data_IF_304129628687
#
_entry.id   IF_304129628687
#
_cell.length_a   1.000
_cell.length_b   1.000
_cell.length_c   1.000
_cell.angle_alpha   90.00
_cell.angle_beta   90.00
_cell.angle_gamma   90.00
#
_symmetry.space_group_name_H-M   'P 1'
#
loop_
_entity.id
_entity.type
_entity.pdbx_description
1 polymer ?
#
# COMPACT_ATOMS: atom_id res chain seq x y z
N UNK A 1 -5.56 -27.81 -0.13
CA UNK A 1 -6.52 -28.40 0.80
C UNK A 1 -6.20 -28.52 1.84
N UNK A 2 -4.60 -28.75 2.00
CA UNK A 2 -4.53 -28.92 3.62
C UNK A 2 -3.90 -28.41 4.73
N UNK A 3 -4.63 -26.87 4.40
CA UNK A 3 -4.43 -26.02 5.80
C UNK A 3 -5.75 -25.18 6.52
N UNK A 4 -7.20 -26.29 6.10
CA UNK A 4 -7.87 -26.02 7.02
C UNK A 4 -9.08 -27.14 7.10
N UNK A 5 -8.43 -28.44 7.49
CA UNK A 5 -8.79 -29.78 8.68
C UNK A 5 -8.49 -29.15 9.72
N UNK A 6 -9.30 -29.41 10.11
CA UNK A 6 -9.91 -29.41 11.93
C UNK A 6 -10.24 -28.40 12.90
N UNK A 7 -11.34 -27.84 13.50
CA UNK A 7 -11.34 -27.60 14.41
C UNK A 7 -10.25 -27.53 15.43
N UNK A 8 -9.42 -26.68 15.04
CA UNK A 8 -8.36 -26.44 15.86
C UNK A 8 -8.18 -25.18 17.04
N UNK A 9 -8.52 -25.91 18.71
CA UNK A 9 -8.15 -24.92 19.73
C UNK A 9 -6.41 -24.99 19.21
N UNK A 10 -5.97 -24.35 18.23
CA UNK A 10 -4.58 -24.85 17.69
C UNK A 10 -4.00 -23.40 19.48
N UNK A 11 -2.55 -23.66 19.65
CA UNK A 11 -1.62 -23.23 20.32
C UNK A 11 -1.46 -21.87 19.50
N UNK A 12 -0.90 -21.05 20.57
CA UNK A 12 -1.15 -19.27 20.09
C UNK A 12 0.35 -19.40 19.26
N UNK A 13 1.04 -20.29 19.26
CA UNK A 13 2.54 -20.66 18.11
C UNK A 13 2.09 -20.94 16.78
N UNK A 14 0.71 -21.37 16.71
CA UNK A 14 0.01 -21.87 15.39
C UNK A 14 -0.60 -20.68 14.71
N UNK A 15 -1.06 -19.92 15.38
CA UNK A 15 -1.57 -18.47 14.73
C UNK A 15 -0.63 -17.53 14.38
N UNK A 16 0.66 -17.24 15.09
CA UNK A 16 1.85 -16.76 14.34
C UNK A 16 2.04 -17.08 13.50
N UNK A 17 2.76 -18.74 13.36
CA UNK A 17 2.95 -19.44 12.01
C UNK A 17 1.55 -19.37 10.24
N UNK A 18 1.02 -19.12 11.16
CA UNK A 18 -0.13 -18.91 10.07
C UNK A 18 0.00 -17.26 9.70
N UNK A 19 0.35 -16.27 10.39
CA UNK A 19 0.25 -15.08 9.87
C UNK A 19 1.43 -14.73 9.17
N UNK A 20 2.50 -15.65 9.97
CA UNK A 20 3.74 -15.44 8.97
C UNK A 20 3.62 -15.97 7.58
N UNK A 21 3.12 -16.96 7.40
CA UNK A 21 2.94 -17.71 6.28
C UNK A 21 2.76 -16.91 5.26
N UNK A 22 1.33 -16.10 5.23
CA UNK A 22 0.58 -15.45 4.52
C UNK A 22 1.59 -13.95 4.45
N UNK A 23 1.89 -13.56 5.44
CA UNK A 23 2.52 -12.14 6.01
C UNK A 23 4.05 -11.97 5.32
N UNK A 24 5.05 -12.83 5.59
CA UNK A 24 6.28 -12.77 4.86
C UNK A 24 6.13 -12.81 2.85
N UNK A 25 4.91 -13.67 2.70
CA UNK A 25 5.35 -13.38 0.88
C UNK A 25 4.51 -11.77 0.28
N UNK A 26 3.93 -11.19 1.22
CA UNK A 26 3.22 -10.22 1.06
C UNK A 26 4.20 -8.66 1.38
N UNK A 27 4.86 -9.21 2.34
CA UNK A 27 6.07 -8.23 2.86
C UNK A 27 7.34 -8.51 1.81
N UNK A 28 7.55 -9.12 1.12
CA UNK A 28 8.88 -9.61 0.43
C UNK A 28 8.04 -8.72 -1.17
N UNK A 29 6.88 -9.28 -1.62
CA UNK A 29 6.29 -8.44 -3.01
C UNK A 29 6.67 -6.44 -2.64
N UNK A 30 6.10 -6.28 -1.75
CA UNK A 30 6.27 -4.69 -0.99
C UNK A 30 8.11 -4.50 -0.79
N UNK A 31 8.75 -5.12 -0.55
CA UNK A 31 10.45 -4.68 -0.60
C UNK A 31 10.58 -4.73 -2.22
N UNK A 32 10.01 -6.06 -2.78
CA UNK A 32 10.50 -5.61 -4.41
C UNK A 32 9.94 -4.35 -5.05
N UNK A 33 9.18 -4.25 -4.94
CA UNK A 33 8.67 -2.87 -5.14
C UNK A 33 9.10 -1.23 -4.82
N UNK A 34 9.83 -1.73 -3.39
CA UNK A 34 10.70 0.06 -3.16
C UNK A 34 11.94 -0.73 -3.82
N UNK A 35 12.49 -1.80 -3.96
CA UNK A 35 13.92 -1.83 -4.45
C UNK A 35 13.27 -1.29 -6.45
N UNK A 36 12.64 -1.76 -6.73
CA UNK A 36 12.51 -1.19 -8.00
C UNK A 36 12.57 0.48 -8.08
N UNK A 37 11.82 1.14 -7.28
CA UNK A 37 11.56 2.56 -7.31
C UNK A 37 12.69 3.11 -6.92
N UNK A 38 13.99 2.28 -5.94
CA UNK A 38 15.10 2.93 -6.35
C UNK A 38 16.01 2.85 -7.49
N UNK A 39 16.23 1.75 -8.20
CA UNK A 39 16.39 0.95 -9.45
C UNK A 39 16.19 1.72 -10.43
N UNK A 40 14.70 2.58 -10.87
CA UNK A 40 14.55 3.30 -11.44
C UNK A 40 14.71 4.47 -11.53
N UNK A 41 15.08 5.45 -9.87
CA UNK A 41 15.59 6.80 -9.81
C UNK A 41 16.86 6.70 -10.10
N UNK A 42 17.93 5.59 -9.77
CA UNK A 42 19.94 5.14 -10.05
C UNK A 42 19.97 5.10 -11.53
N UNK A 43 18.84 4.33 -12.26
CA UNK A 43 19.05 4.51 -14.00
C UNK A 43 18.61 5.53 -14.12
N UNK A 44 17.44 5.98 -13.79
CA UNK A 44 17.00 7.45 -14.62
C UNK A 44 17.82 8.54 -14.49
N UNK A 45 18.69 8.58 -12.89
CA UNK A 45 19.50 10.10 -12.13
C UNK A 45 20.89 9.46 -13.16
N UNK A 46 21.23 8.30 -13.29
CA UNK A 46 22.82 8.03 -13.85
C UNK A 46 22.52 8.61 -15.56
N UNK A 47 21.55 8.30 -16.53
CA UNK A 47 21.18 9.01 -17.70
C UNK A 47 21.16 10.67 -17.76
N UNK A 48 19.91 11.04 -17.18
CA UNK A 48 19.96 12.82 -17.09
C UNK A 48 19.41 13.22 -15.98
N UNK A 49 19.59 14.28 -15.05
CA UNK A 49 19.49 15.23 -13.92
C UNK A 49 17.99 15.65 -14.74
N UNK A 50 17.78 15.82 -15.86
CA UNK A 50 16.24 16.55 -16.33
C UNK A 50 15.48 15.88 -16.20
N UNK A 51 16.00 14.35 -16.86
CA UNK A 51 14.92 13.72 -16.86
C UNK A 51 14.23 12.50 -15.16
N UNK A 52 15.23 12.67 -14.26
CA UNK A 52 14.94 12.46 -12.87
C UNK A 52 14.33 13.36 -12.37
N UNK A 53 14.34 15.00 -12.90
CA UNK A 53 13.30 15.75 -12.41
C UNK A 53 12.09 15.77 -13.30
N UNK A 54 11.76 15.18 -14.08
CA UNK A 54 10.46 15.08 -15.00
C UNK A 54 9.80 13.68 -14.34
N UNK A 55 10.47 12.73 -14.15
CA UNK A 55 10.37 11.30 -13.32
C UNK A 55 9.51 11.50 -12.30
N UNK A 56 10.49 12.74 -11.83
CA UNK A 56 9.76 12.19 -10.48
C UNK A 56 8.35 13.20 -10.23
N UNK A 57 8.41 14.65 -11.11
CA UNK A 57 6.92 15.88 -11.26
C UNK A 57 5.95 14.44 -11.37
N UNK A 58 6.21 13.23 -12.19
CA UNK A 58 5.37 11.94 -12.73
C UNK A 58 4.92 11.23 -11.98
N UNK A 59 5.78 10.84 -11.39
CA UNK A 59 5.74 9.59 -10.41
C UNK A 59 4.96 10.48 -8.98
N UNK A 60 4.96 11.74 -8.76
CA UNK A 60 4.34 12.08 -7.17
C UNK A 60 3.08 11.75 -8.22
N UNK A 61 2.27 12.37 -9.07
CA UNK A 61 1.31 12.57 -9.23
C UNK A 61 0.43 10.90 -9.55
N UNK A 62 1.18 10.27 -10.13
CA UNK A 62 0.64 8.93 -10.19
C UNK A 62 0.92 8.21 -8.40
N UNK A 63 1.66 8.22 -7.39
CA UNK A 63 1.22 8.35 -6.50
C UNK A 63 0.19 8.09 -5.79
N UNK A 64 -0.25 9.28 -5.77
CA UNK A 64 -1.34 9.76 -5.17
C UNK A 64 -2.44 8.68 -5.82
N UNK A 65 -2.82 8.80 -7.06
CA UNK A 65 -4.01 8.03 -7.82
C UNK A 65 -3.56 6.64 -7.60
N UNK A 66 -2.46 6.54 -7.45
CA UNK A 66 -1.89 4.64 -7.50
C UNK A 66 -2.30 4.41 -6.21
N UNK A 67 -2.35 4.61 -4.93
CA UNK A 67 -2.52 4.47 -3.68
C UNK A 67 -4.13 4.32 -3.37
N UNK A 68 -4.36 5.43 -4.39
CA UNK A 68 -6.03 5.53 -4.06
C UNK A 68 -6.49 4.19 -5.00
N UNK A 69 -6.03 4.05 -6.03
CA UNK A 69 -6.71 2.57 -6.70
C UNK A 69 -6.08 1.59 -6.16
N UNK A 70 -5.19 0.96 -5.55
CA UNK A 70 -4.61 0.25 -4.79
C UNK A 70 -6.07 -0.15 -3.76
N UNK A 71 -6.05 1.03 -2.75
CA UNK A 71 -6.86 0.83 -1.74
C UNK A 71 -7.96 -0.04 -2.22
N UNK A 72 -8.70 1.00 -3.70
CA UNK A 72 -9.77 0.44 -4.31
C UNK A 72 -10.14 -1.35 -4.24
N UNK A 73 -8.89 -1.55 -4.74
CA UNK A 73 -9.02 -3.28 -4.60
C UNK A 73 -8.86 -3.70 -3.79
N UNK A 74 -8.18 -3.29 -2.23
CA UNK A 74 -8.25 -4.08 -1.78
C UNK A 74 -9.81 -4.34 -0.60
N UNK A 75 -11.09 -3.96 -1.37
CA UNK A 75 -11.90 -4.34 -1.11
C UNK A 75 -12.75 -5.42 -1.54
N UNK A 76 -11.85 -6.37 -2.45
CA UNK A 76 -11.85 -7.36 -2.95
C UNK A 76 -11.48 -9.06 -1.44
N UNK A 77 -10.65 -8.71 -1.23
CA UNK A 77 -10.02 -9.36 -0.13
C UNK A 77 -10.90 -9.81 1.14
N UNK A 78 -11.67 -8.85 1.79
CA UNK A 78 -12.52 -9.81 2.66
C UNK A 78 -13.50 -10.46 1.84
N UNK A 79 -14.30 -10.11 0.61
CA UNK A 79 -15.37 -10.60 0.11
C UNK A 79 -14.78 -12.00 0.05
N UNK A 80 -13.82 -12.14 -0.50
CA UNK A 80 -12.76 -13.86 -1.23
C UNK A 80 -13.46 -14.26 0.08
N UNK A 81 -12.10 -13.85 1.08
CA UNK A 81 -11.78 -14.72 2.33
C UNK A 81 -13.12 -14.64 3.16
N UNK A 82 -14.14 -14.12 3.02
CA UNK A 82 -15.02 -14.78 4.24
C UNK A 82 -15.50 -15.50 3.08
N UNK A 83 -16.50 -15.60 1.93
CA UNK A 83 -16.86 -16.63 0.92
C UNK A 83 -15.68 -18.44 0.99
N UNK A 84 -14.36 -17.76 1.36
CA UNK A 84 -13.18 -19.08 1.57
C UNK A 84 -13.90 -19.54 2.90
N UNK A 85 -13.74 -18.87 3.55
CA UNK A 85 -14.32 -19.63 4.99
C UNK A 85 -15.71 -20.16 5.53
N UNK A 86 -16.29 -19.58 4.69
CA UNK A 86 -17.92 -20.21 4.71
C UNK A 86 -18.17 -21.45 4.18
N UNK A 87 -16.62 -21.73 3.17
CA UNK A 87 -16.39 -22.85 2.01
C UNK A 87 -17.78 -22.60 0.73
N UNK A 88 -18.28 -21.92 0.82
CA UNK A 88 -18.85 -20.85 -1.02
C UNK A 88 -18.17 -20.91 -1.89
N UNK A 89 -17.32 -21.70 -2.28
CA UNK A 89 -16.30 -22.08 -3.26
C UNK A 89 -16.77 -21.39 -4.80
N UNK A 90 -17.96 -21.70 -4.96
CA UNK A 90 -18.77 -21.77 -6.27
C UNK A 90 -19.29 -19.89 -6.76
N UNK A 91 -18.99 -19.29 -5.85
CA UNK A 91 -19.80 -17.91 -4.97
C UNK A 91 -18.16 -16.69 -5.61
N UNK A 92 -17.30 -17.23 -5.53
CA UNK A 92 -16.33 -16.85 -5.69
C UNK A 92 -15.35 -16.51 -6.89
N UNK A 93 -15.65 -16.89 -8.29
CA UNK A 93 -15.28 -16.69 -9.05
C UNK A 93 -16.03 -15.66 -9.77
N UNK A 94 -17.46 -15.56 -10.06
CA UNK A 94 -18.56 -14.53 -10.10
C UNK A 94 -18.07 -12.88 -9.39
N UNK A 95 -17.41 -12.92 -8.20
CA UNK A 95 -17.28 -12.22 -7.19
C UNK A 95 -15.92 -11.84 -7.92
N UNK A 96 -14.73 -11.92 -8.27
CA UNK A 96 -13.80 -11.77 -8.98
C UNK A 96 -13.86 -11.45 -10.13
N UNK A 97 -15.18 -12.04 -11.04
CA UNK A 97 -15.06 -11.41 -12.38
C UNK A 97 -16.37 -9.82 -11.89
N UNK A 98 -17.27 -9.89 -11.48
CA UNK A 98 -17.31 -8.24 -10.69
C UNK A 98 -16.37 -7.14 -9.78
N UNK A 99 -15.56 -8.11 -9.62
CA UNK A 99 -14.45 -6.60 -8.65
C UNK A 99 -13.68 -6.50 -9.87
N UNK A 100 -13.25 -7.15 -10.86
CA UNK A 100 -12.45 -7.23 -12.11
C UNK A 100 -13.63 -5.82 -12.96
N UNK A 101 -14.62 -6.00 -13.15
CA UNK A 101 -15.28 -4.91 -14.10
C UNK A 101 -15.42 -3.24 -13.08
N UNK A 102 -15.51 -3.67 -11.70
CA UNK A 102 -15.65 -2.97 -11.18
C UNK A 102 -14.06 -1.98 -10.59
N UNK A 103 -12.86 -2.71 -10.63
CA UNK A 103 -11.46 -1.69 -10.90
C UNK A 103 -11.52 -1.46 -12.32
N UNK A 104 -11.70 -1.88 -13.26
CA UNK A 104 -11.20 -1.73 -14.47
C UNK A 104 -12.28 -0.05 -14.83
N UNK A 105 -13.48 -0.08 -14.44
CA UNK A 105 -14.07 1.01 -14.72
C UNK A 105 -13.93 2.15 -13.27
N UNK A 106 -13.42 1.73 -12.25
CA UNK A 106 -12.67 2.54 -11.45
C UNK A 106 -11.34 3.51 -11.87
N UNK A 107 -10.48 1.92 -12.18
CA UNK A 107 -9.23 2.81 -13.35
C UNK A 107 -9.37 3.51 -14.18
N UNK A 108 -10.42 3.15 -15.22
CA UNK A 108 -10.21 3.96 -16.54
C UNK A 108 -10.99 5.64 -15.78
N UNK A 109 -11.77 5.70 -14.88
CA UNK A 109 -12.61 6.98 -14.54
C UNK A 109 -11.24 7.77 -13.73
N UNK A 110 -10.41 7.39 -12.82
CA UNK A 110 -8.90 7.68 -12.66
C UNK A 110 -7.68 8.03 -13.74
N UNK A 111 -8.27 7.12 -14.89
CA UNK A 111 -6.77 7.35 -15.98
C UNK A 111 -7.98 8.75 -16.52
N UNK A 112 -9.28 8.97 -16.84
CA UNK A 112 -9.59 10.11 -17.09
C UNK A 112 -9.57 11.23 -16.44
N UNK A 113 -8.99 11.57 -15.39
CA UNK A 113 -8.80 12.40 -14.41
C UNK A 113 -7.54 13.01 -14.55
N UNK A 114 -6.60 11.92 -14.74
CA UNK A 114 -5.25 11.63 -15.23
C UNK A 114 -5.18 12.65 -16.20
N UNK A 115 -5.87 12.21 -17.70
CA UNK A 115 -6.13 12.64 -18.76
C UNK A 115 -6.20 13.99 -18.55
N UNK A 116 -7.30 14.58 -17.80
CA UNK A 116 -7.63 16.30 -17.64
C UNK A 116 -6.28 16.78 -16.61
N UNK A 117 -5.41 15.85 -16.25
CA UNK A 117 -4.38 16.86 -16.22
C UNK A 117 -3.46 16.76 -16.92
N UNK A 118 -3.02 15.92 -17.70
CA UNK A 118 -2.40 15.85 -18.72
C UNK A 118 -2.17 16.76 -19.87
N UNK A 119 -3.86 17.68 -20.05
CA UNK A 119 -3.72 18.47 -20.78
C UNK A 119 -4.19 19.79 -20.06
N UNK A 120 -4.03 19.70 -18.67
CA UNK A 120 -3.61 21.15 -18.27
C UNK A 120 -1.74 21.04 -17.68
N UNK A 121 -0.73 20.08 -18.04
CA UNK A 121 0.49 19.89 -17.51
C UNK A 121 1.29 21.54 -17.79
N UNK A 122 0.82 22.41 -18.94
CA UNK A 122 1.76 23.56 -19.20
C UNK A 122 1.00 24.59 -18.43
N UNK A 123 -0.25 24.44 -17.21
CA UNK A 123 -1.05 25.37 -16.35
C UNK A 123 -0.19 25.19 -15.14
N UNK A 124 0.72 24.07 -14.76
CA UNK A 124 1.29 23.84 -13.58
C UNK A 124 2.71 24.33 -13.08
N UNK A 125 3.33 25.02 -13.85
CA UNK A 125 4.31 26.38 -13.90
C UNK A 125 5.49 25.28 -13.90
N UNK A 126 5.90 24.52 -14.92
CA UNK A 126 7.13 23.55 -15.09
C UNK A 126 7.59 24.49 -15.63
N UNK A 127 8.75 23.97 -15.88
CA UNK A 127 9.66 24.51 -17.40
C UNK A 127 9.44 23.90 -18.75
N UNK A 128 9.54 24.55 -19.35
CA UNK A 128 8.64 24.22 -21.06
C UNK A 128 9.19 23.08 -21.68
N UNK A 129 11.09 23.21 -21.24
CA UNK A 129 11.97 22.25 -21.88
C UNK A 129 11.43 20.93 -20.91
N UNK A 130 11.30 20.57 -19.71
CA UNK A 130 10.38 19.30 -19.07
C UNK A 130 9.26 18.93 -19.56
N UNK A 131 8.22 19.60 -20.54
CA UNK A 131 7.16 19.36 -20.71
C UNK A 131 7.18 17.93 -21.94
N UNK A 132 8.40 18.06 -22.73
CA UNK A 132 8.64 17.91 -24.09
C UNK A 132 9.29 15.91 -23.43
N UNK A 133 9.99 15.79 -22.01
CA UNK A 133 10.20 14.59 -21.37
C UNK A 133 8.89 14.12 -20.73
N UNK A 134 8.41 14.74 -19.79
CA UNK A 134 7.11 14.58 -19.11
C UNK A 134 5.59 14.05 -20.14
N UNK A 135 5.41 14.68 -20.84
CA UNK A 135 4.21 14.07 -21.92
C UNK A 135 4.49 12.63 -22.47
N UNK A 136 5.46 12.51 -22.73
CA UNK A 136 5.71 10.57 -23.37
C UNK A 136 5.45 9.72 -22.26
N UNK A 137 6.45 10.12 -21.11
CA UNK A 137 6.26 9.44 -20.18
C UNK A 137 5.27 9.27 -18.94
N UNK A 138 4.12 10.52 -19.22
CA UNK A 138 3.11 10.44 -18.49
C UNK A 138 2.19 9.46 -19.19
N UNK A 139 1.96 9.45 -20.61
CA UNK A 139 0.88 8.78 -21.32
C UNK A 139 1.34 7.46 -21.05
N UNK A 140 2.64 6.42 -21.05
CA UNK A 140 3.12 5.48 -20.99
C UNK A 140 2.40 5.00 -19.77
N UNK A 141 2.97 6.32 -18.95
CA UNK A 141 2.32 5.56 -17.26
C UNK A 141 0.77 5.38 -17.24
N UNK A 142 0.00 6.50 -17.92
CA UNK A 142 -1.38 5.86 -18.30
C UNK A 142 -1.66 5.05 -18.57
N UNK A 143 -1.60 4.68 -19.74
CA UNK A 143 -1.72 3.46 -19.91
C UNK A 143 -1.58 2.03 -19.34
N UNK A 144 -0.47 2.17 -18.50
CA UNK A 144 -0.26 1.49 -17.19
C UNK A 144 -1.24 0.74 -16.64
N UNK A 145 -1.85 1.97 -15.56
CA UNK A 145 -2.68 1.77 -14.71
C UNK A 145 -3.84 0.75 -15.16
N UNK A 146 -4.02 0.63 -16.05
CA UNK A 146 -5.27 -0.33 -16.74
C UNK A 146 -5.00 -1.47 -16.20
N UNK A 147 -3.73 -2.32 -16.98
CA UNK A 147 -2.77 -3.63 -16.34
C UNK A 147 -2.64 -3.64 -14.88
N UNK A 148 -2.37 -2.00 -14.04
CA UNK A 148 -2.44 -2.60 -12.74
C UNK A 148 -3.45 -3.11 -12.29
N UNK A 149 -4.83 -2.76 -12.47
CA UNK A 149 -6.22 -2.98 -11.91
C UNK A 149 -6.38 -4.59 -12.06
N UNK A 150 -5.37 -4.71 -13.02
CA UNK A 150 -6.32 -6.57 -13.25
C UNK A 150 -5.14 -7.14 -12.94
N UNK A 151 -3.51 -6.97 -12.59
CA UNK A 151 -2.87 -7.49 -12.16
C UNK A 151 -3.59 -7.28 -10.07
N UNK A 152 -3.58 -6.11 -9.56
CA UNK A 152 -4.50 -6.02 -8.41
C UNK A 152 -5.34 -6.80 -8.05
N UNK A 153 -6.26 -6.72 -8.73
CA UNK A 153 -7.79 -7.82 -8.30
C UNK A 153 -7.00 -9.37 -8.26
N UNK A 154 -6.46 -9.65 -9.44
CA UNK A 154 -6.35 -11.47 -9.78
C UNK A 154 -5.30 -11.42 -8.00
N UNK A 155 -4.52 -10.21 -7.70
CA UNK A 155 -3.50 -10.54 -6.36
C UNK A 155 -4.44 -10.36 -5.31
N UNK A 156 -5.80 -9.78 -4.87
CA UNK A 156 -6.28 -9.76 -3.83
C UNK A 156 -7.72 -10.40 -4.08
N UNK A 157 -7.82 -11.48 -5.03
CA UNK A 157 -8.48 -12.91 -5.04
C UNK A 157 -7.34 -13.95 -4.66
N UNK A 158 -6.34 -13.99 -4.58
CA UNK A 158 -5.46 -15.14 -4.82
C UNK A 158 -5.18 -14.65 -2.96
N UNK A 159 -5.16 -13.34 -2.53
CA UNK A 159 -4.98 -13.18 -1.51
C UNK A 159 -5.92 -13.64 -0.35
N UNK A 160 -7.28 -13.25 -0.80
CA UNK A 160 -8.26 -13.65 0.05
C UNK A 160 -8.24 -15.22 -0.26
N UNK A 161 -8.24 -16.32 -1.11
CA UNK A 161 -8.20 -17.60 -0.93
C UNK A 161 -6.75 -18.11 -0.34
N UNK A 162 -5.75 -17.17 0.52
CA UNK A 162 -4.43 -17.37 1.18
C UNK A 162 -3.47 -17.87 0.12
N UNK A 163 -3.15 -17.65 -1.14
CA UNK A 163 -2.30 -17.89 -1.92
C UNK A 163 -1.25 -16.57 -2.03
N UNK A 164 -0.54 -16.26 -1.02
CA UNK A 164 -0.37 -14.90 -1.15
C UNK A 164 1.34 -15.09 -2.24
N UNK A 165 1.97 -16.32 -1.83
CA UNK A 165 2.80 -16.83 -2.70
C UNK A 165 2.93 -16.52 -4.32
N UNK A 166 1.92 -16.58 -4.66
CA UNK A 166 1.69 -16.58 -6.38
C UNK A 166 2.38 -15.02 -6.73
N UNK A 167 1.68 -14.20 -6.05
CA UNK A 167 1.44 -13.09 -6.59
C UNK A 167 2.89 -12.66 -5.69
N UNK A 168 3.93 -13.32 -4.99
CA UNK A 168 4.67 -12.47 -4.56
C UNK A 168 5.91 -13.21 -5.67
N UNK A 169 6.02 -13.99 -6.18
CA UNK A 169 6.68 -14.48 -7.63
C UNK A 169 6.51 -13.83 -8.77
N UNK A 170 5.39 -13.86 -8.76
CA UNK A 170 4.80 -12.50 -9.89
C UNK A 170 5.71 -11.19 -9.92
N UNK A 171 5.25 -10.47 -8.98
CA UNK A 171 5.63 -8.99 -8.77
C UNK A 171 7.57 -9.29 -8.76
N UNK A 172 8.25 -10.13 -7.97
CA UNK A 172 9.73 -10.31 -8.06
C UNK A 172 9.48 -10.52 -9.70
N UNK A 173 9.71 -11.37 -10.35
CA UNK A 173 9.97 -11.37 -11.78
C UNK A 173 9.76 -10.70 -12.62
N UNK A 174 8.51 -9.47 -11.94
CA UNK A 174 8.14 -8.18 -13.03
C UNK A 174 9.39 -7.09 -12.71
N UNK A 175 9.37 -7.29 -11.10
CA UNK A 175 10.44 -6.60 -10.93
C UNK A 175 11.99 -6.57 -11.72
N UNK A 176 12.29 -7.98 -11.75
CA UNK A 176 13.60 -8.06 -12.74
C UNK A 176 13.03 -7.75 -14.45
N UNK A 177 12.39 -8.02 -15.11
CA UNK A 177 11.57 -7.53 -16.23
C UNK A 177 11.60 -6.16 -16.39
N UNK A 178 11.43 -5.60 -15.75
CA UNK A 178 11.38 -3.76 -15.29
C UNK A 178 12.76 -3.04 -15.26
N UNK A 179 13.78 -3.87 -14.36
CA UNK A 179 14.86 -3.48 -14.07
C UNK A 179 15.92 -3.85 -15.32
N UNK A 180 16.03 -5.37 -15.98
CA UNK A 180 16.30 -5.46 -17.14
C UNK A 180 15.82 -4.44 -18.41
N UNK A 181 14.68 -4.33 -18.25
CA UNK A 181 14.15 -3.48 -19.36
C UNK A 181 14.35 -1.94 -19.53
N UNK A 182 14.74 -1.67 -18.02
CA UNK A 182 15.41 -0.14 -18.22
C UNK A 182 16.70 -0.29 -18.43
N UNK A 183 17.65 -1.08 -18.11
CA UNK A 183 18.76 -0.94 -18.43
C UNK A 183 18.98 -1.11 -20.36
N UNK A 184 18.09 -1.83 -20.81
CA UNK A 184 17.94 -1.91 -22.33
C UNK A 184 17.56 -0.68 -23.13
N UNK A 185 16.76 -0.41 -22.35
CA UNK A 185 15.99 0.87 -23.07
C UNK A 185 16.30 1.94 -22.67
N UNK A 186 16.60 2.50 -21.40
CA UNK A 186 17.32 3.62 -20.79
C UNK A 186 18.49 3.90 -22.07
N UNK A 187 19.15 3.25 -21.70
CA UNK A 187 21.19 3.19 -22.30
C UNK A 187 21.07 2.69 -23.78
N UNK A 188 19.93 2.48 -23.89
CA UNK A 188 20.63 1.17 -25.65
C UNK A 188 21.34 0.02 -25.92
N UNK A 189 21.48 -0.44 -25.02
CA UNK A 189 22.56 -1.04 -25.07
C UNK A 189 21.67 -2.39 -25.80
N UNK A 190 22.78 -3.73 -26.33
CA UNK A 190 22.35 -4.49 -27.10
C UNK A 190 21.75 -4.37 -28.45
N UNK A 191 21.69 -3.61 -28.85
CA UNK A 191 21.22 -3.03 -30.36
C UNK A 191 19.46 -2.31 -30.07
N UNK A 192 19.09 -2.24 -29.08
CA UNK A 192 18.45 -1.34 -28.77
C UNK A 192 18.38 0.59 -28.93
N UNK A 193 17.36 1.12 -29.37
CA UNK A 193 17.35 2.72 -29.38
C UNK A 193 17.54 3.60 -28.22
N UNK A 194 18.62 3.98 -27.88
CA UNK A 194 18.59 4.79 -26.07
C UNK A 194 17.61 5.64 -26.14
N UNK A 195 16.63 5.34 -25.61
CA UNK A 195 14.73 6.00 -25.26
C UNK A 195 15.12 6.76 -24.26
N UNK A 196 16.52 6.80 -22.78
CA UNK A 196 16.07 7.95 -22.17
C UNK A 196 15.05 7.77 -20.74
N UNK A 197 14.34 8.31 -20.39
CA UNK A 197 12.97 8.41 -19.67
C UNK A 197 11.64 7.68 -20.49
N UNK A 198 11.45 7.71 -21.52
CA UNK A 198 10.82 7.49 -22.33
C UNK A 198 10.99 5.42 -22.37
N UNK A 199 12.36 5.02 -22.38
CA UNK A 199 12.53 3.91 -22.22
C UNK A 199 12.18 3.17 -20.69
N UNK A 200 12.43 3.94 -20.11
CA UNK A 200 11.80 3.68 -18.29
C UNK A 200 10.49 3.29 -18.37
N UNK A 201 10.05 4.53 -19.07
CA UNK A 201 8.08 4.58 -18.87
C UNK A 201 7.81 3.16 -19.42
N UNK A 202 8.43 2.83 -20.91
CA UNK A 202 8.04 1.15 -21.69
C UNK A 202 8.43 0.39 -20.98
N UNK A 203 9.56 0.02 -20.09
CA UNK A 203 9.74 -1.12 -19.70
C UNK A 203 8.66 -1.12 -18.52
N UNK A 204 8.46 -0.17 -17.54
CA UNK A 204 7.39 -0.32 -16.54
C UNK A 204 6.06 -0.84 -16.77
N UNK A 205 5.60 -0.22 -18.41
CA UNK A 205 4.38 -0.75 -18.83
C UNK A 205 4.18 -2.19 -19.49
N UNK A 206 5.53 -2.83 -20.24
CA UNK A 206 5.64 -3.83 -20.26
C UNK A 206 5.85 -5.28 -19.02
N UNK A 207 6.67 -4.43 -17.80
CA UNK A 207 6.75 -5.18 -17.26
C UNK A 207 4.49 -5.41 -16.27
N UNK A 208 4.42 -4.81 -15.99
CA UNK A 208 2.76 -4.57 -15.55
C UNK A 208 1.93 -4.94 -16.73
N UNK A 209 2.36 -5.03 -18.16
CA UNK A 209 1.37 -5.96 -18.91
C UNK A 209 1.85 -7.84 -18.45
N UNK A 210 3.06 -7.78 -18.39
CA UNK A 210 3.42 -8.99 -18.14
C UNK A 210 3.13 -10.28 -16.95
N UNK A 211 2.82 -9.12 -15.95
CA UNK A 211 2.67 -9.18 -13.91
C UNK A 211 0.81 -9.19 -14.58
N UNK A 212 0.09 -8.66 -15.13
CA UNK A 212 -1.33 -8.58 -15.35
C UNK A 212 -1.31 -10.18 -16.49
N UNK A 213 -0.63 -10.09 -17.56
CA UNK A 213 -1.05 -11.58 -18.48
C UNK A 213 -0.65 -12.71 -17.47
N UNK A 214 0.27 -12.94 -16.48
CA UNK A 214 1.13 -14.31 -15.59
C UNK A 214 -0.14 -14.15 -14.98
N UNK A 215 -0.38 -13.34 -14.07
CA UNK A 215 -1.54 -13.46 -12.95
C UNK A 215 -2.88 -13.83 -13.70
N UNK A 216 -3.20 -13.71 -14.93
CA UNK A 216 -4.72 -14.19 -15.45
C UNK A 216 -4.40 -15.34 -15.77
N UNK A 217 -2.95 -15.64 -16.31
CA UNK A 217 -2.77 -17.31 -17.22
C UNK A 217 -2.60 -17.94 -15.62
N UNK A 218 -1.75 -17.72 -14.93
CA UNK A 218 -1.76 -18.69 -13.70
C UNK A 218 -3.29 -19.21 -12.71
N UNK A 219 -4.01 -17.93 -12.90
CA UNK A 219 -5.67 -18.17 -12.40
C UNK A 219 -5.97 -19.43 -13.48
N UNK A 220 -6.08 -18.92 -14.73
CA UNK A 220 -6.74 -19.82 -15.61
C UNK A 220 -5.75 -21.03 -16.18
N UNK A 221 -4.71 -21.43 -16.58
CA UNK A 221 -4.20 -22.29 -16.37
C UNK A 221 -4.03 -23.52 -15.57
N UNK A 222 -4.04 -23.28 -14.11
CA UNK A 222 -3.40 -24.15 -12.98
C UNK A 222 -4.27 -24.72 -12.69
N UNK A 223 -4.65 -26.03 -12.63
CA UNK A 223 -5.36 -26.94 -12.02
C UNK A 223 -5.85 -26.64 -11.08
N UNK A 224 -5.79 -26.01 -9.78
CA UNK A 224 -5.38 -25.41 -8.04
C UNK A 224 -6.71 -24.28 -8.51
N UNK A 225 -7.01 -23.51 -9.80
CA UNK A 225 -7.99 -22.65 -9.54
C UNK A 225 -8.92 -23.06 -10.74
N UNK A 226 -9.06 -24.38 -10.93
CA UNK A 226 -9.70 -24.83 -12.56
C UNK A 226 -11.55 -24.44 -11.40
N UNK A 227 -11.42 -24.82 -10.06
CA UNK A 227 -12.92 -24.59 -9.83
C UNK A 227 -13.25 -23.13 -9.17
N UNK A 228 -12.87 -21.85 -9.40
CA UNK A 228 -13.16 -20.29 -9.92
C UNK A 228 -13.20 -20.31 -11.50
N UNK A 229 -12.59 -20.74 -12.00
CA UNK A 229 -12.19 -20.54 -13.73
C UNK A 229 -13.71 -20.33 -14.47
N UNK A 230 -14.42 -21.45 -14.41
CA UNK A 230 -15.58 -20.98 -15.30
C UNK A 230 -16.45 -19.84 -14.34
N UNK A 231 -16.75 -19.48 -13.33
CA UNK A 231 -17.38 -18.74 -12.88
C UNK A 231 -16.81 -17.21 -13.21
N UNK A 232 -15.46 -17.01 -13.19
CA UNK A 232 -14.46 -16.02 -13.59
C UNK A 232 -14.65 -15.56 -15.15
N UNK A 233 -15.31 -16.18 -16.20
CA UNK A 233 -14.92 -16.33 -17.63
C UNK A 233 -16.48 -15.71 -18.11
N UNK A 234 -17.32 -16.79 -17.27
CA UNK A 234 -19.17 -16.82 -17.66
C UNK A 234 -19.86 -16.16 -16.90
N UNK A 235 -19.97 -15.83 -15.71
CA UNK A 235 -20.56 -15.72 -15.04
C UNK A 235 -21.44 -13.64 -15.31
N UNK A 236 -22.32 -13.86 -15.13
CA UNK A 236 -23.23 -12.42 -14.85
C UNK A 236 -22.10 -11.42 -14.06
N UNK A 237 -22.25 -10.09 -14.73
CA UNK A 237 -22.13 -9.01 -13.80
C UNK A 237 -23.39 -8.44 -13.13
N UNK A 238 -23.21 -8.81 -11.50
CA UNK A 238 -24.58 -8.10 -11.22
C UNK A 238 -24.53 -6.65 -10.29
N UNK A 239 -25.63 -6.29 -10.56
CA UNK A 239 -25.83 -5.02 -9.78
C UNK A 239 -25.54 -4.73 -8.23
N UNK A 240 -25.78 -5.90 -7.79
CA UNK A 240 -25.51 -6.51 -6.42
C UNK A 240 -24.12 -6.36 -5.97
N UNK A 241 -23.10 -7.37 -6.72
CA UNK A 241 -21.91 -7.46 -6.29
C UNK A 241 -21.26 -6.57 -7.03
N UNK A 242 -21.80 -5.74 -8.35
CA UNK A 242 -20.89 -4.41 -8.09
C UNK A 242 -21.34 -3.28 -6.90
N UNK A 243 -22.25 -3.16 -6.49
CA UNK A 243 -22.50 -2.04 -5.13
C UNK A 243 -21.49 -2.60 -3.66
N UNK A 244 -21.81 -3.27 -3.75
CA UNK A 244 -20.45 -4.35 -2.85
C UNK A 244 -19.14 -4.40 -2.87
N UNK A 245 -18.71 -4.81 -4.08
CA UNK A 245 -17.29 -4.04 -4.05
C UNK A 245 -17.23 -2.44 -4.09
N UNK A 246 -17.81 -1.61 -4.80
CA UNK A 246 -17.64 0.04 -4.53
C UNK A 246 -18.16 0.56 -2.71
N UNK A 247 -18.92 -0.41 -2.13
CA UNK A 247 -19.34 -0.19 -0.92
C UNK A 247 -17.94 -0.02 0.42
N UNK A 248 -17.13 -1.56 -0.46
CA UNK A 248 -16.16 -1.62 0.61
C UNK A 248 -14.87 -1.01 0.14
N UNK A 249 -14.48 -1.00 -1.15
CA UNK A 249 -13.44 -0.15 -2.13
C UNK A 249 -13.21 1.33 -1.54
N UNK A 250 -14.34 2.06 -1.82
CA UNK A 250 -14.10 3.50 -2.21
C UNK A 250 -13.76 3.74 -0.49
N UNK A 251 -14.20 3.76 0.80
CA UNK A 251 -13.98 4.18 1.88
C UNK A 251 -12.44 3.45 2.16
N UNK A 252 -11.82 2.43 1.53
CA UNK A 252 -10.16 2.04 1.80
C UNK A 252 -9.70 3.12 0.64
N UNK A 253 -10.22 3.48 -0.59
CA UNK A 253 -9.37 4.54 -0.90
C UNK A 253 -9.20 5.83 -0.84
N UNK A 254 -10.37 6.03 -0.23
CA UNK A 254 -10.44 7.29 0.65
C UNK A 254 -9.24 7.56 1.54
N UNK A 255 -9.87 6.53 2.91
CA UNK A 255 -8.68 6.62 4.06
C UNK A 255 -7.26 6.64 3.85
N UNK A 256 -7.28 5.45 2.62
CA UNK A 256 -5.70 5.78 2.12
C UNK A 256 -5.14 6.66 1.59
N UNK A 257 -6.03 6.96 0.94
CA UNK A 257 -5.96 8.60 0.18
C UNK A 257 -5.42 9.58 0.73
N UNK A 258 -6.30 10.31 2.20
CA UNK A 258 -6.32 10.84 3.35
C UNK A 258 -4.85 10.66 3.82
N UNK A 259 -4.52 9.02 4.76
CA UNK A 259 -3.46 9.20 5.10
C UNK A 259 -1.81 9.88 4.03
N UNK A 260 -1.99 9.56 2.90
CA UNK A 260 -1.32 9.84 1.76
C UNK A 260 -1.03 11.33 1.89
N UNK A 261 -2.21 11.86 1.71
CA UNK A 261 -1.78 13.28 1.78
C UNK A 261 -1.98 14.14 2.80
N UNK A 262 -1.99 13.33 4.04
CA UNK A 262 -1.77 13.99 5.26
C UNK A 262 -0.05 14.28 5.35
N UNK A 263 0.49 12.90 5.12
CA UNK A 263 1.56 12.90 5.34
C UNK A 263 2.91 14.05 3.80
N UNK A 264 2.32 14.30 2.60
CA UNK A 264 2.39 14.93 1.92
C UNK A 264 2.34 16.50 1.87
N UNK A 265 1.26 17.11 2.84
CA UNK A 265 1.28 18.16 3.80
C UNK A 265 1.76 18.32 5.18
N UNK A 266 2.01 17.24 5.05
CA UNK A 266 3.19 17.91 6.29
C UNK A 266 4.69 17.89 5.98
N UNK A 267 5.08 17.15 4.79
CA UNK A 267 6.37 17.48 4.12
C UNK A 267 6.67 19.26 3.71
N UNK A 268 5.45 19.32 2.98
CA UNK A 268 5.13 20.93 2.45
C UNK A 268 5.51 21.52 3.54
N UNK A 269 4.57 21.63 5.01
CA UNK A 269 4.96 22.60 6.29
C UNK A 269 6.25 22.58 6.82
N UNK A 270 7.10 21.08 6.37
CA UNK A 270 8.44 20.46 6.99
C UNK A 270 9.44 21.98 5.99
N UNK A 271 8.89 21.99 4.60
CA UNK A 271 9.71 22.66 3.69
C UNK A 271 9.61 24.19 3.97
N UNK A 272 8.90 24.68 4.56
CA UNK A 272 7.91 26.14 5.17
C UNK A 272 9.55 26.61 6.09
N UNK A 273 10.14 25.39 6.87
CA UNK A 273 11.16 25.86 7.84
C UNK A 273 12.31 25.97 7.19
N UNK A 274 12.14 25.33 6.29
CA UNK A 274 13.77 25.60 5.10
C UNK A 274 14.32 24.35 4.81
N UNK A 275 15.26 24.28 3.68
CA UNK A 275 16.30 22.49 3.44
C UNK A 275 16.60 22.22 4.19
N UNK A 276 17.47 22.50 5.75
CA UNK A 276 17.73 21.75 6.65
C UNK A 276 16.86 20.69 7.70
N UNK A 277 15.32 21.34 7.79
CA UNK A 277 14.61 20.47 8.34
C UNK A 277 14.25 19.52 7.26
N UNK A 278 14.02 19.88 5.84
CA UNK A 278 13.58 19.30 4.57
C UNK A 278 14.28 18.00 4.72
N UNK A 279 15.86 18.23 4.37
CA UNK A 279 16.52 17.11 4.37
C UNK A 279 16.49 16.09 5.06
N UNK A 280 16.28 16.44 6.63
CA UNK A 280 16.16 15.47 7.93
C UNK A 280 14.88 14.85 7.44
N UNK A 281 13.81 15.35 7.17
CA UNK A 281 12.16 14.58 7.01
C UNK A 281 12.48 14.03 6.01
N UNK A 282 13.06 13.78 4.58
CA UNK A 282 13.23 12.71 4.03
C UNK A 282 13.92 11.56 4.41
N UNK A 283 15.36 11.50 5.03
CA UNK A 283 15.48 10.76 6.08
C UNK A 283 14.53 9.64 6.47
N UNK A 284 13.98 10.86 7.03
CA UNK A 284 13.20 10.50 8.09
C UNK A 284 11.44 9.23 7.47
N UNK A 285 10.92 10.21 6.18
CA UNK A 285 10.49 9.01 5.56
C UNK A 285 10.81 7.83 5.07
N UNK A 286 11.97 7.91 4.50
CA UNK A 286 12.83 6.77 4.10
C UNK A 286 12.85 5.89 5.40
N UNK A 287 13.06 5.67 6.19
CA UNK A 287 13.38 5.05 7.29
C UNK A 287 12.17 4.60 7.66
N UNK A 288 11.09 5.52 8.19
CA UNK A 288 9.24 5.06 8.18
C UNK A 288 8.83 3.78 7.50
N UNK A 289 9.16 3.90 5.26
CA UNK A 289 8.90 3.25 4.87
C UNK A 289 9.39 1.73 5.16
N UNK A 290 10.66 1.55 5.76
CA UNK A 290 11.40 0.30 5.97
C UNK A 290 10.06 -0.11 6.80
N UNK A 291 9.98 0.32 7.81
CA UNK A 291 8.81 0.01 8.99
C UNK A 291 7.78 -0.04 8.52
N UNK A 292 6.93 0.40 7.82
CA UNK A 292 5.41 0.44 6.82
C UNK A 292 5.20 -0.89 6.32
N UNK A 293 6.55 -1.02 5.45
CA UNK A 293 6.68 -2.31 4.38
C UNK A 293 6.41 -3.34 5.36
N UNK A 294 7.11 -4.00 6.45
CA UNK A 294 6.90 -4.78 7.36
C UNK A 294 4.81 -5.24 8.10
N UNK A 295 4.89 -3.78 8.44
CA UNK A 295 3.71 -3.65 9.17
C UNK A 295 2.46 -3.83 8.49
N UNK A 296 2.69 -3.07 6.94
CA UNK A 296 1.47 -3.39 6.70
C UNK A 296 1.18 -4.35 5.79
N UNK A 297 2.21 -5.19 5.49
CA UNK A 297 2.49 -6.96 4.98
C UNK A 297 2.03 -7.62 5.59
N UNK A 298 1.99 -7.79 7.36
CA UNK A 298 1.68 -8.38 8.23
C UNK A 298 0.34 -8.12 8.96
N UNK A 299 -0.24 -6.61 8.23
CA UNK A 299 -1.82 -6.30 8.48
C UNK A 299 -2.54 -6.56 7.90
N UNK A 300 -1.88 -7.21 6.19
CA UNK A 300 -2.61 -7.44 5.16
C UNK A 300 -3.53 -8.76 5.55
N UNK A 301 -2.03 -9.85 6.08
CA UNK A 301 -2.37 -11.22 6.22
C UNK A 301 -2.94 -11.51 7.26
N UNK A 302 -3.15 -10.49 8.68
CA UNK A 302 -4.41 -10.62 9.77
C UNK A 302 -5.55 -10.10 8.52
N UNK A 303 -5.57 -9.32 7.99
CA UNK A 303 -7.18 -9.10 7.38
C UNK A 303 -7.56 -10.31 6.51
N UNK A 304 -7.13 -10.99 5.96
CA UNK A 304 -7.41 -12.44 5.26
C UNK A 304 -7.32 -13.52 6.50
N UNK A 305 -6.68 -13.73 7.29
CA UNK A 305 -7.59 -14.40 8.55
C UNK A 305 -8.63 -13.94 8.92
N UNK A 306 -8.49 -13.06 9.54
CA UNK A 306 -9.87 -12.40 10.08
C UNK A 306 -10.70 -12.98 8.88
N UNK A 307 -11.00 -12.55 7.86
CA UNK A 307 -12.57 -12.73 6.81
C UNK A 307 -13.07 -14.00 6.99
N UNK A 308 -11.57 -14.65 6.93
CA UNK A 308 -12.01 -16.55 6.81
C UNK A 308 -12.56 -16.96 8.00
N UNK A 309 -12.41 -16.28 9.41
CA UNK A 309 -12.54 -16.71 10.50
C UNK A 309 -14.25 -15.88 10.85
N UNK A 310 -14.42 -14.97 10.10
CA UNK A 310 -15.83 -14.23 9.67
C UNK A 310 -16.72 -15.01 9.12
N UNK A 311 -16.10 -16.29 7.93
CA UNK A 311 -16.93 -16.64 7.02
C UNK A 311 -17.30 -17.81 8.24
N UNK A 312 -16.31 -18.36 8.65
CA UNK A 312 -16.66 -19.68 10.31
C UNK A 312 -17.64 -19.40 10.55
N UNK A 313 -17.73 -17.96 10.80
CA UNK A 313 -18.55 -18.07 12.05
C UNK A 313 -18.13 -17.91 13.53
N UNK A 314 -16.54 -17.97 13.84
CA UNK A 314 -15.48 -18.58 14.69
C UNK A 314 -14.99 -16.51 15.38
N UNK A 315 -15.95 -15.94 15.99
CA UNK A 315 -15.98 -15.07 16.29
C UNK A 315 -14.90 -14.67 17.30
N UNK A 316 -14.74 -15.48 18.02
CA UNK A 316 -13.61 -15.43 19.07
C UNK A 316 -12.12 -15.95 18.20
N UNK A 317 -11.94 -16.62 17.17
CA UNK A 317 -10.74 -16.52 16.68
C UNK A 317 -10.35 -15.17 15.77
N UNK A 318 -11.75 -14.53 15.23
CA UNK A 318 -11.52 -13.51 14.64
C UNK A 318 -10.91 -12.35 15.61
N UNK A 319 -11.32 -11.92 16.89
CA UNK A 319 -11.18 -11.38 17.95
C UNK A 319 -9.48 -11.62 18.46
N UNK A 320 -8.83 -12.79 18.66
CA UNK A 320 -7.65 -13.13 19.02
C UNK A 320 -6.49 -13.22 17.94
N UNK A 321 -7.07 -13.17 16.87
CA UNK A 321 -6.17 -12.88 15.20
C UNK A 321 -5.89 -11.50 15.08
N UNK A 322 -7.31 -10.75 15.46
CA UNK A 322 -6.44 -9.42 15.50
C UNK A 322 -5.79 -8.94 16.27
N UNK A 323 -5.77 -9.62 18.04
CA UNK A 323 -5.25 -9.23 18.79
C UNK A 323 -3.41 -9.85 18.69
N UNK A 324 -3.67 -10.88 17.98
CA UNK A 324 -2.42 -11.36 18.07
C UNK A 324 -1.35 -11.03 16.61
N UNK A 325 -2.35 -10.10 15.79
CA UNK A 325 -1.69 -9.34 14.66
C UNK A 325 -1.25 -8.22 15.26
N UNK A 326 -1.58 -7.61 16.04
CA UNK A 326 -1.29 -6.35 16.71
C UNK A 326 0.34 -6.77 17.47
N UNK A 327 -0.04 -7.70 17.95
CA UNK A 327 1.71 -8.00 19.15
C UNK A 327 2.48 -8.26 18.02
N UNK A 328 2.28 -9.17 17.02
CA UNK A 328 3.11 -9.66 16.02
C UNK A 328 3.77 -8.06 15.56
N UNK A 329 2.95 -7.06 15.02
CA UNK A 329 3.70 -5.80 14.08
C UNK A 329 3.95 -5.24 15.75
N UNK A 330 3.97 -5.16 16.91
CA UNK A 330 4.70 -4.38 17.71
C UNK A 330 5.67 -5.53 18.33
N UNK A 331 6.38 -6.35 18.07
CA UNK A 331 7.41 -7.05 18.22
C UNK A 331 8.37 -6.36 17.03
N UNK A 332 7.56 -6.57 15.85
CA UNK A 332 8.60 -6.23 14.49
C UNK A 332 8.72 -5.03 15.26
N UNK A 333 7.80 -3.70 15.42
CA UNK A 333 8.56 -2.46 15.30
C UNK A 333 9.47 -2.27 16.59
N UNK A 334 9.21 -3.14 17.57
CA UNK A 334 10.38 -3.18 18.49
C UNK A 334 11.96 -4.10 18.13
N UNK A 335 11.91 -4.88 17.20
CA UNK A 335 12.77 -5.91 16.68
C UNK A 335 13.63 -4.48 15.51
N UNK A 336 12.97 -4.25 14.87
CA UNK A 336 13.73 -3.29 13.92
C UNK A 336 14.26 -2.00 14.50
N UNK A 337 13.15 -1.29 15.63
CA UNK A 337 13.39 -0.12 16.13
C UNK A 337 14.51 -0.19 16.75
N UNK A 338 14.94 -0.82 17.78
CA UNK A 338 15.61 -0.99 18.39
C UNK A 338 17.05 -0.50 17.90
N UNK A 339 17.71 -1.50 16.95
CA UNK A 339 18.87 -1.43 16.40
C UNK A 339 18.68 0.72 15.56
N UNK A 340 17.73 1.01 15.03
CA UNK A 340 17.70 2.55 14.65
C UNK A 340 17.70 3.07 15.92
N UNK A 341 17.50 2.74 17.04
CA UNK A 341 17.84 3.64 17.96
C UNK A 341 18.82 3.84 18.91
N UNK A 342 20.01 2.82 18.86
CA UNK A 342 20.61 2.61 19.07
C UNK A 342 21.72 3.02 17.92
N UNK A 343 21.28 3.13 16.82
CA UNK A 343 22.42 3.90 15.95
C UNK A 343 22.16 5.36 15.44
N UNK A 344 21.23 5.98 16.24
CA UNK A 344 20.36 6.98 15.87
C UNK A 344 21.31 7.94 15.49
N UNK A 345 22.63 8.00 16.24
CA UNK A 345 23.27 9.42 15.77
C UNK A 345 24.30 8.68 15.01
N UNK A 346 24.45 7.73 14.32
CA UNK A 346 25.35 7.17 13.02
C UNK A 346 24.56 7.37 11.74
N UNK A 347 23.11 7.07 11.39
CA UNK A 347 22.27 7.23 10.82
C UNK A 347 22.17 8.08 10.17
N UNK A 348 22.55 9.73 10.39
CA UNK A 348 21.82 10.80 9.88
C UNK A 348 23.17 10.97 8.87
N UNK A 349 24.29 10.37 9.25
CA UNK A 349 25.42 10.31 8.46
C UNK A 349 25.60 9.46 7.20
N UNK A 350 24.69 8.21 7.24
CA UNK A 350 24.62 7.21 6.20
C UNK A 350 23.98 8.44 5.17
N UNK A 351 23.50 9.31 5.09
CA UNK A 351 22.51 10.09 4.20
C UNK A 351 23.38 11.21 3.65
N UNK A 352 23.56 12.17 4.74
CA UNK A 352 23.96 12.92 4.52
C UNK A 352 25.00 13.51 5.55
N UNK A 353 26.31 14.33 5.11
CA UNK A 353 27.65 15.01 5.55
C UNK A 353 26.99 16.24 6.52
N UNK A 354 26.08 16.86 6.21
CA UNK A 354 25.86 18.17 7.23
C UNK A 354 25.45 17.29 8.43
N UNK A 355 26.58 18.21 9.70
CA UNK A 355 26.42 17.99 11.02
C UNK A 355 24.92 17.82 11.17
N UNK A 356 24.05 19.64 10.95
CA UNK A 356 22.69 19.75 11.52
C UNK A 356 21.60 18.78 11.26
N UNK A 357 21.51 18.36 9.74
CA UNK A 357 20.38 17.24 9.39
C UNK A 357 21.09 16.12 10.26
N UNK A 358 21.95 15.66 10.35
CA UNK A 358 22.57 14.24 11.15
C UNK A 358 21.88 14.70 12.65
N UNK A 359 22.01 15.47 13.27
CA UNK A 359 21.79 16.18 14.63
C UNK A 359 19.98 15.90 14.53
N UNK A 360 19.24 16.51 13.98
CA UNK A 360 17.95 16.39 13.60
C UNK A 360 17.57 15.06 13.53
N UNK A 361 18.05 14.44 12.80
CA UNK A 361 17.72 12.89 12.14
C UNK A 361 17.37 11.94 13.78
N UNK A 362 18.73 12.24 14.52
CA UNK A 362 19.02 11.48 15.44
C UNK A 362 17.83 11.98 16.67
N UNK A 363 17.40 12.90 16.48
CA UNK A 363 16.84 13.22 17.52
C UNK A 363 15.11 13.04 16.95
N UNK A 364 14.66 13.05 15.70
CA UNK A 364 13.36 12.75 14.91
C UNK A 364 13.24 10.86 15.17
N UNK A 365 14.05 10.34 15.10
CA UNK A 365 14.26 9.15 15.48
C UNK A 365 13.79 8.16 16.00
N UNK A 366 13.53 9.36 17.91
CA UNK A 366 12.82 8.89 19.16
C UNK A 366 11.76 9.30 18.51
N UNK A 367 11.13 10.30 18.24
CA UNK A 367 9.76 10.71 17.75
C UNK A 367 9.13 9.49 17.11
N UNK A 368 9.90 8.86 16.06
CA UNK A 368 9.59 7.75 15.35
C UNK A 368 9.67 6.27 16.25
N UNK A 369 9.96 6.25 17.19
CA UNK A 369 9.95 5.34 17.87
C UNK A 369 8.91 5.09 18.92
N UNK A 370 8.47 6.67 19.35
CA UNK A 370 7.22 6.82 19.72
C UNK A 370 5.83 6.33 18.54
N UNK A 371 5.70 6.96 17.44
CA UNK A 371 4.70 6.79 17.00
C UNK A 371 4.56 5.27 15.95
N UNK A 372 5.90 4.73 16.11
CA UNK A 372 5.50 3.14 15.73
C UNK A 372 4.96 2.38 16.34
N UNK A 373 4.13 2.73 17.66
CA UNK A 373 3.11 2.16 18.52
C UNK A 373 1.99 2.62 17.96
N UNK A 374 1.50 3.58 17.50
CA UNK A 374 0.33 4.18 17.41
C UNK A 374 0.15 3.41 15.64
N UNK A 375 1.47 3.39 15.08
CA UNK A 375 1.36 3.19 13.78
C UNK A 375 0.63 1.30 13.72
N UNK A 376 1.07 0.80 14.35
CA UNK A 376 1.29 -0.56 14.56
C UNK A 376 -0.27 -0.89 15.08
N UNK A 377 -0.75 0.04 15.98
CA UNK A 377 -1.77 -0.54 16.50
C UNK A 377 -3.01 0.26 15.10
N UNK A 378 -2.13 1.21 14.37
CA UNK A 378 -3.62 1.62 13.39
C UNK A 378 -3.58 0.91 12.28
N UNK A 379 -2.71 0.17 11.72
CA UNK A 379 -2.86 -0.61 10.78
C UNK A 379 -3.05 -1.74 11.19
N UNK A 380 -2.44 -2.43 12.45
CA UNK A 380 -3.55 -3.68 12.70
C UNK A 380 -5.31 -3.48 12.70
N UNK A 381 -5.61 -2.52 13.62
CA UNK A 381 -7.50 -2.61 13.35
C UNK A 381 -7.60 -1.98 12.22
N UNK A 382 -7.15 -1.40 11.34
CA UNK A 382 -7.38 -0.63 10.06
C UNK A 382 -7.92 -2.18 9.53
N UNK A 383 -6.71 -2.85 9.15
CA UNK A 383 -7.04 -4.35 8.47
C UNK A 383 -8.22 -5.16 9.01
N UNK A 384 -7.87 -5.24 10.53
CA UNK A 384 -8.65 -5.75 11.02
C UNK A 384 -10.68 -5.81 10.42
N UNK A 385 -10.32 -4.25 10.93
CA UNK A 385 -11.77 -3.84 10.10
C UNK A 385 -12.16 -3.88 8.66
N UNK A 386 -11.07 -4.06 8.03
CA UNK A 386 -11.52 -4.43 6.54
C UNK A 386 -11.53 -5.94 6.65
N UNK A 387 -10.84 -6.63 7.10
CA UNK A 387 -11.39 -8.07 7.69
C UNK A 387 -12.81 -8.09 7.95
N UNK A 388 -13.43 -7.44 8.50
CA UNK A 388 -14.94 -7.95 8.90
C UNK A 388 -15.95 -7.12 8.21
N UNK A 389 -15.32 -6.29 6.91
CA UNK A 389 -15.98 -5.76 6.24
C UNK A 389 -17.05 -4.31 6.66
N UNK A 390 -16.34 -4.03 7.65
CA UNK A 390 -16.73 -2.75 8.70
C UNK A 390 -15.95 -1.28 8.16
N UNK A 391 -15.88 -1.00 6.57
CA UNK A 391 -14.71 0.07 6.03
C UNK A 391 -14.89 1.56 6.31
N UNK A 392 -16.73 1.57 6.52
CA UNK A 392 -17.36 3.01 5.81
C UNK A 392 -16.96 3.91 7.22
N UNK A 393 -16.92 3.25 8.88
CA UNK A 393 -16.40 4.69 10.04
C UNK A 393 -15.45 5.02 9.28
N UNK A 394 -14.02 3.84 8.81
CA UNK A 394 -12.73 4.64 8.65
C UNK A 394 -12.08 5.67 7.95
N UNK A 395 -13.35 6.07 6.94
CA UNK A 395 -13.28 7.25 5.90
C UNK A 395 -12.79 8.29 7.23
N UNK A 396 -14.14 8.30 8.06
CA UNK A 396 -14.69 9.47 9.28
C UNK A 396 -13.51 9.74 10.41
N UNK A 397 -12.84 8.65 10.93
CA UNK A 397 -11.97 8.47 12.25
C UNK A 397 -10.56 9.09 11.30
N UNK A 398 -10.05 8.87 9.76
CA UNK A 398 -8.95 8.83 9.16
C UNK A 398 -8.76 10.54 9.05
N UNK A 399 -10.35 11.04 8.42
CA UNK A 399 -10.44 12.56 8.49
C UNK A 399 -9.90 13.29 9.87
N UNK A 400 -10.77 13.08 11.04
CA UNK A 400 -10.50 13.55 12.20
C UNK A 400 -8.73 13.16 12.50
N UNK A 401 -8.83 11.79 12.56
CA UNK A 401 -7.21 11.68 13.35
C UNK A 401 -6.14 12.75 12.02
N UNK A 402 -5.99 12.32 10.89
CA UNK A 402 -5.14 12.82 10.22
C UNK A 402 -5.87 15.01 10.12
N UNK A 403 -6.96 15.13 9.49
CA UNK A 403 -6.95 16.43 9.16
C UNK A 403 -7.41 17.90 10.61
N UNK A 404 -8.01 16.66 11.06
CA UNK A 404 -8.52 17.39 12.29
C UNK A 404 -7.67 17.74 13.41
N UNK A 405 -6.79 16.51 13.82
CA UNK A 405 -6.08 16.87 15.29
C UNK A 405 -4.35 16.47 14.12
N UNK A 406 -3.79 15.88 13.44
CA UNK A 406 -2.10 16.09 13.29
C UNK A 406 -1.82 16.98 12.59
N UNK A 407 -2.44 17.10 11.37
CA UNK A 407 -1.74 18.54 10.47
C UNK A 407 -1.98 19.78 11.18
N UNK A 408 -3.20 19.94 11.88
CA UNK A 408 -3.44 21.16 13.23
C UNK A 408 -2.47 21.72 14.06
N UNK A 409 -2.00 20.37 14.75
CA UNK A 409 -1.62 19.87 16.02
C UNK A 409 0.12 20.29 15.50
N UNK A 410 0.26 19.43 14.34
CA UNK A 410 1.65 19.92 13.72
C UNK A 410 1.63 21.27 13.60
N UNK A 411 0.90 21.80 12.45
CA UNK A 411 1.36 23.00 12.70
C UNK A 411 1.47 24.19 13.58
N UNK A 412 0.58 24.32 14.58
CA UNK A 412 0.77 24.97 16.10
C UNK A 412 1.98 24.30 16.92
N UNK A 413 2.06 23.10 16.75
CA UNK A 413 3.48 23.03 17.74
C UNK A 413 4.83 23.59 16.77
N UNK A 414 4.72 23.53 15.37
CA UNK A 414 5.81 23.40 14.72
C UNK A 414 6.10 24.91 14.13
N UNK A 415 5.16 25.82 14.31
CA UNK A 415 4.99 27.35 14.21
C UNK A 415 5.04 28.32 14.99
N UNK A 416 4.01 28.45 15.62
CA UNK A 416 3.53 29.10 16.72
C UNK A 416 3.90 28.98 17.75
N UNK A 417 4.15 27.79 17.98
CA UNK A 417 5.25 27.39 19.53
C UNK A 417 6.70 27.10 19.01
N UNK A 418 7.01 27.80 18.41
CA UNK A 418 8.52 27.30 17.75
C UNK A 418 9.07 26.43 17.98
N UNK A 419 8.58 25.11 17.74
CA UNK A 419 9.19 23.80 17.93
C UNK A 419 9.86 23.60 16.48
N UNK A 420 9.68 24.00 15.55
CA UNK A 420 10.09 23.49 14.48
C UNK A 420 9.37 21.94 14.06
N UNK A 421 10.20 21.69 13.41
CA UNK A 421 10.20 19.96 12.26
C UNK A 421 9.60 19.11 13.73
N UNK A 422 10.52 19.47 14.85
CA UNK A 422 9.92 18.31 16.22
C UNK A 422 8.76 18.39 16.22
N UNK A 423 7.93 20.06 16.64
CA UNK A 423 6.44 19.83 16.58
C UNK A 423 5.55 19.49 15.43
N UNK A 424 6.13 19.04 14.59
CA UNK A 424 5.38 18.35 13.39
C UNK A 424 5.76 17.16 13.66
N UNK A 425 6.81 16.58 14.17
CA UNK A 425 6.83 14.82 14.20
C UNK A 425 6.06 14.47 15.35
N UNK A 426 5.89 15.59 16.36
CA UNK A 426 5.46 15.30 18.04
C UNK A 426 3.75 14.83 17.63
N UNK A 427 3.65 16.03 16.56
CA UNK A 427 2.02 15.44 16.19
C UNK A 427 1.52 13.99 15.30
N UNK A 428 2.21 13.18 14.68
CA UNK A 428 2.38 12.04 14.41
C UNK A 428 2.07 10.66 15.50
N UNK A 429 2.28 10.74 16.14
CA UNK A 429 2.04 9.68 17.11
C UNK A 429 0.17 10.14 17.65
N UNK A 430 0.32 11.11 18.30
CA UNK A 430 -1.29 11.25 18.52
C UNK A 430 -2.47 11.48 17.57
N UNK A 431 -2.01 11.60 16.37
CA UNK A 431 -3.12 11.41 15.00
C UNK A 431 -2.89 9.72 14.34
N UNK A 432 -2.02 9.18 14.39
CA UNK A 432 -2.06 7.64 14.58
C UNK A 432 -2.20 6.72 15.55
N UNK A 433 -2.19 7.65 17.15
CA UNK A 433 -2.63 6.31 18.10
C UNK A 433 -3.76 6.80 18.05
N UNK A 434 -4.95 8.23 18.04
CA UNK A 434 -5.88 8.08 17.61
C UNK A 434 -6.96 7.46 17.09
N UNK A 435 -6.15 7.73 15.72
CA UNK A 435 -6.73 6.76 14.51
C UNK A 435 -6.74 5.39 14.96
N UNK A 436 -5.80 4.55 15.71
CA UNK A 436 -5.66 3.19 16.31
C UNK A 436 -6.38 2.88 17.06
N UNK A 437 -6.84 4.10 18.01
CA UNK A 437 -8.24 3.73 19.43
C UNK A 437 -9.27 3.96 18.74
N UNK A 438 -9.41 4.75 17.91
CA UNK A 438 -10.94 4.77 16.96
C UNK A 438 -10.86 3.35 16.37
N UNK A 439 -10.57 2.87 15.85
CA UNK A 439 -10.44 1.75 14.64
C UNK A 439 -10.43 0.30 16.18
N UNK A 440 -9.77 0.57 16.67
CA UNK A 440 -9.79 -0.58 17.94
C UNK A 440 -11.46 -0.53 18.58
N UNK A 441 -11.62 0.48 19.03
CA UNK A 441 -12.97 0.52 19.83
C UNK A 441 -14.16 0.27 18.45
N UNK A 442 -14.19 0.44 17.54
CA UNK A 442 -15.23 0.06 16.55
C UNK A 442 -14.86 -1.20 15.79
N UNK A 443 -13.44 -1.50 15.87
CA UNK A 443 -13.79 -3.13 15.35
C UNK A 443 -14.37 -3.84 17.03
N UNK A 444 -13.90 -3.72 18.23
CA UNK A 444 -15.03 -4.28 19.26
C UNK A 444 -16.26 -4.24 19.49
N UNK A 445 -16.50 -2.85 19.01
CA UNK A 445 -18.51 -2.75 18.84
C UNK A 445 -19.35 -3.58 17.53
N UNK A 446 -18.36 -3.72 16.34
CA UNK A 446 -18.95 -4.55 15.22
C UNK A 446 -18.83 -6.04 15.85
N UNK A 447 -17.69 -6.37 16.54
CA UNK A 447 -17.22 -7.84 16.62
C UNK A 447 -18.80 -8.23 17.71
N UNK A 448 -18.78 -7.32 18.57
CA UNK A 448 -19.51 -7.95 19.86
C UNK A 448 -21.17 -8.16 19.26
N UNK A 449 -21.38 -7.28 18.28
CA UNK A 449 -22.97 -7.30 17.77
C UNK A 449 -22.97 -8.37 16.45
N UNK A 450 -21.75 -8.94 16.27
CA UNK A 450 -21.60 -10.20 15.39
C UNK A 450 -21.91 -11.35 16.40
N UNK A 451 -21.74 -11.53 17.17
CA UNK A 451 -22.00 -12.17 18.45
C UNK A 451 -22.83 -12.29 19.01
N UNK A 452 -23.72 -11.29 19.45
CA UNK A 452 -25.14 -10.82 19.64
C UNK A 452 -26.03 -11.53 18.57
N UNK A 453 -25.65 -11.40 17.57
CA UNK A 453 -26.60 -11.72 16.58
C UNK A 453 -26.39 -13.42 15.89
N UNK A 454 -25.82 -14.00 16.44
CA UNK A 454 -25.01 -15.46 16.37
C UNK A 454 -26.45 -16.56 17.00
#
# INVERSE_FOLDING_TARGET
>A
MLYMSKKNTGTQRHYYKNLLSIGIPIVIGHLGTIILGFADTIMIGHHSTEELAAAGLVNNIYTLVFVMYMGFTYGLTPIIGRLYGEERIDSIGQKVRNSLFANMLTGTLLSIALVVLYLNLSHIGQPEELLDLIRPYFIVNLVSVLFMGIFYTMKQFLDGVAETRVAMWVMIAGNVVNIFGNWLLIYGVAGFPELGLLGAGISTLLSRVLMAAAMVGIVIGRKKFAQYRYDILHSSITKANFREMNRLGWPVALQLGMESSAFTLSCVMVGWLGTIPLAAHQVMITLSQLFYLVLSGMAAAMAIRVSHFVGQKDYQAVRRNAYDGWRLNLMFSICMGLPVLILRHQIGGWFNDNVEVQQYVALLIIMMMVYQFGDGLQYSFANALRGIACVRPMVLYAFIAYFVISLPMGYTLGFPLGMGILGIWIAFPFGLTIAGVLYWQRFEKELRKMEEAK
#
